data_IF_084269932668
#
_entry.id   IF_084269932668
#
_cell.length_a   1.000
_cell.length_b   1.000
_cell.length_c   1.000
_cell.angle_alpha   90.00
_cell.angle_beta   90.00
_cell.angle_gamma   90.00
#
_symmetry.space_group_name_H-M   'P 1'
#
loop_
_entity.id
_entity.type
_entity.pdbx_description
1 polymer ?
#
# COMPACT_ATOMS: atom_id res chain seq x y z
N UNK A 1 -2.85 -8.97 -10.88
CA UNK A 1 -4.38 -8.21 -10.92
C UNK A 1 -4.56 -6.38 -11.38
N UNK A 2 -5.15 -6.06 -12.43
CA UNK A 2 -5.27 -4.86 -12.93
C UNK A 2 -6.30 -4.19 -12.67
N UNK A 3 -6.56 -2.58 -12.51
CA UNK A 3 -7.50 -1.84 -12.53
C UNK A 3 -7.60 -0.05 -12.60
N UNK A 4 -8.09 0.66 -13.26
CA UNK A 4 -7.94 2.06 -13.38
C UNK A 4 -8.43 2.28 -11.45
N UNK A 5 -7.92 2.91 -11.07
CA UNK A 5 -8.39 3.57 -9.52
C UNK A 5 -7.84 5.42 -9.46
N UNK A 6 -7.49 5.47 -7.97
CA UNK A 6 -7.26 6.48 -7.18
C UNK A 6 -6.26 6.33 -6.37
N UNK A 7 -5.14 7.50 -6.21
CA UNK A 7 -4.15 7.40 -5.20
C UNK A 7 -5.35 7.35 -3.79
N UNK A 8 -4.63 7.03 -2.56
CA UNK A 8 -5.42 6.37 -1.79
C UNK A 8 -5.09 7.65 -0.53
N UNK A 9 -4.94 8.46 -0.70
CA UNK A 9 -5.16 9.80 0.01
C UNK A 9 -5.80 10.94 -0.32
N UNK A 10 -6.07 12.54 0.08
CA UNK A 10 -6.02 13.31 -0.33
C UNK A 10 -5.28 13.86 -1.04
N UNK A 11 -5.29 13.96 -2.63
CA UNK A 11 -6.80 14.72 -2.73
C UNK A 11 -7.56 13.59 -3.20
N UNK A 12 -7.28 12.66 -3.27
CA UNK A 12 -8.05 11.17 -3.61
C UNK A 12 -8.44 11.30 -5.35
N UNK A 13 -7.06 12.08 -6.01
CA UNK A 13 -7.26 12.38 -7.54
C UNK A 13 -7.54 10.76 -8.28
N UNK A 14 -8.48 10.74 -9.37
CA UNK A 14 -8.18 9.30 -10.26
C UNK A 14 -7.34 9.74 -11.38
N UNK A 15 -7.06 8.62 -11.78
CA UNK A 15 -6.08 8.01 -13.12
C UNK A 15 -4.92 7.31 -12.19
N UNK A 16 -4.91 6.44 -11.19
CA UNK A 16 -4.32 5.43 -11.37
C UNK A 16 -4.24 4.36 -12.21
N UNK A 17 -3.23 3.59 -12.36
CA UNK A 17 -3.24 2.41 -13.43
C UNK A 17 -2.76 1.74 -11.96
N UNK A 18 -3.61 0.83 -11.32
CA UNK A 18 -2.61 -0.07 -9.96
C UNK A 18 -2.43 -1.44 -10.52
N UNK A 19 -1.34 -2.07 -10.19
CA UNK A 19 -1.10 -3.20 -10.82
C UNK A 19 -0.89 -3.94 -8.99
N UNK A 20 -1.69 -5.25 -8.97
CA UNK A 20 -1.79 -5.89 -7.72
C UNK A 20 -1.13 -6.97 -7.81
N UNK A 21 -0.36 -7.56 -7.50
CA UNK A 21 0.46 -8.55 -7.61
C UNK A 21 0.19 -9.72 -6.48
N UNK A 22 -0.52 -11.03 -7.23
CA UNK A 22 -1.11 -11.78 -6.45
C UNK A 22 -0.25 -12.83 -5.50
N UNK A 23 1.08 -13.24 -5.65
CA UNK A 23 2.34 -13.29 -4.75
C UNK A 23 2.61 -12.40 -4.52
N UNK A 24 2.66 -12.75 -2.62
CA UNK A 24 2.81 -11.53 -1.45
C UNK A 24 4.71 -11.97 -0.92
N UNK A 25 4.77 -10.58 -1.13
CA UNK A 25 6.64 -10.70 -0.44
C UNK A 25 6.48 -11.13 1.23
N UNK A 26 7.33 -12.32 1.54
CA UNK A 26 7.54 -12.64 2.70
C UNK A 26 8.43 -11.56 3.75
N UNK A 27 7.91 -10.87 4.92
CA UNK A 27 9.12 -10.44 5.49
C UNK A 27 9.47 -11.20 7.17
N UNK A 28 10.16 -11.20 7.95
CA UNK A 28 10.76 -12.10 9.17
C UNK A 28 9.51 -10.74 10.36
N UNK A 29 9.41 -11.41 10.78
CA UNK A 29 8.57 -11.16 12.01
C UNK A 29 9.42 -9.99 13.00
N UNK A 30 10.95 -9.88 12.69
CA UNK A 30 11.75 -8.32 13.19
C UNK A 30 11.39 -7.60 12.24
N UNK A 31 11.22 -7.39 10.82
CA UNK A 31 11.00 -6.19 9.82
C UNK A 31 9.66 -5.65 10.42
N UNK A 32 8.59 -6.73 10.73
CA UNK A 32 6.87 -6.47 10.78
C UNK A 32 7.39 -5.37 11.93
N UNK A 33 7.67 -6.14 13.32
CA UNK A 33 7.87 -4.99 14.46
C UNK A 33 8.40 -3.60 14.32
N UNK A 34 9.57 -3.57 13.73
CA UNK A 34 10.11 -2.57 12.99
C UNK A 34 9.27 -1.37 12.26
N UNK A 35 8.77 -1.89 11.16
CA UNK A 35 7.62 -1.32 10.47
C UNK A 35 6.21 -0.59 11.60
N UNK A 36 5.85 -1.67 11.88
CA UNK A 36 5.16 -1.43 13.09
C UNK A 36 5.52 0.15 13.91
N UNK A 37 6.54 0.37 14.55
CA UNK A 37 7.08 0.92 15.09
C UNK A 37 7.37 2.33 14.56
N UNK A 38 7.83 1.95 12.95
CA UNK A 38 8.26 3.18 12.35
C UNK A 38 6.69 3.66 12.28
N UNK A 39 5.50 3.30 11.80
CA UNK A 39 4.38 3.92 11.48
C UNK A 39 3.23 4.47 12.76
N UNK A 40 4.05 3.80 13.72
CA UNK A 40 2.55 4.25 14.45
C UNK A 40 3.61 5.18 15.78
N UNK A 41 4.36 4.82 16.33
CA UNK A 41 5.45 5.10 17.28
C UNK A 41 6.21 5.97 17.33
N UNK A 42 6.88 5.97 16.23
CA UNK A 42 8.09 6.93 15.80
C UNK A 42 7.71 8.49 16.50
N UNK A 43 8.49 9.01 17.69
CA UNK A 43 8.86 9.79 17.95
C UNK A 43 9.99 10.86 17.59
N UNK A 44 9.95 12.05 17.48
CA UNK A 44 10.92 13.15 16.87
C UNK A 44 12.07 13.13 17.89
N UNK A 45 13.37 13.01 17.51
CA UNK A 45 14.49 12.79 18.80
C UNK A 45 14.70 14.75 18.78
N UNK A 46 14.81 15.54 18.55
CA UNK A 46 14.87 16.92 18.51
C UNK A 46 13.84 17.50 19.36
N UNK A 47 13.00 16.93 18.95
CA UNK A 47 11.21 17.70 19.39
C UNK A 47 10.15 16.66 20.47
N UNK A 48 10.89 15.60 20.57
CA UNK A 48 10.37 14.55 21.37
C UNK A 48 8.43 14.68 21.34
N UNK A 49 8.08 14.62 20.45
CA UNK A 49 7.11 14.54 19.62
C UNK A 49 6.76 13.24 18.91
N UNK A 50 5.01 12.75 19.42
CA UNK A 50 5.11 11.77 18.16
C UNK A 50 4.59 12.40 16.50
N UNK A 51 5.49 11.58 15.60
CA UNK A 51 5.14 12.06 14.69
C UNK A 51 4.17 11.26 13.08
N UNK A 52 3.65 10.10 14.17
CA UNK A 52 2.92 9.39 13.36
C UNK A 52 1.49 9.60 13.29
N UNK A 53 1.07 9.67 12.07
CA UNK A 53 -0.41 10.16 11.75
C UNK A 53 -1.63 9.17 11.77
N UNK A 54 -1.33 8.02 12.03
CA UNK A 54 -2.26 6.98 12.28
C UNK A 54 -3.57 6.98 13.00
N UNK A 55 -4.81 6.39 12.82
CA UNK A 55 -5.88 6.08 12.93
C UNK A 55 -6.10 5.12 13.90
N UNK A 56 -6.52 4.44 15.73
CA UNK A 56 -6.37 2.97 15.55
C UNK A 56 -5.19 1.97 15.09
N UNK A 57 -4.10 2.20 15.43
CA UNK A 57 -3.26 1.24 14.81
C UNK A 57 -2.90 1.04 13.19
N UNK A 58 -3.77 2.07 12.13
CA UNK A 58 -3.94 1.97 11.04
C UNK A 58 -3.60 3.62 10.30
N UNK A 59 -3.09 3.23 9.08
CA UNK A 59 -2.49 4.15 8.27
C UNK A 59 -2.98 4.41 6.56
N UNK A 60 -3.96 2.91 6.49
CA UNK A 60 -4.56 2.45 5.22
C UNK A 60 -5.97 2.93 5.09
N UNK A 61 -6.12 3.58 4.00
CA UNK A 61 -7.85 3.93 3.34
C UNK A 61 -8.04 2.84 3.69
N UNK A 62 -9.88 3.02 4.14
CA UNK A 62 -11.28 1.47 3.87
C UNK A 62 -11.00 1.22 2.58
N UNK A 63 -10.82 0.25 2.52
CA UNK A 63 -11.63 -0.75 1.35
C UNK A 63 -13.04 -0.08 0.40
N UNK A 64 -12.68 0.79 -1.09
CA UNK A 64 -13.35 1.17 -1.20
C UNK A 64 -14.68 0.65 -2.14
N UNK A 65 -16.28 1.15 -2.34
CA UNK A 65 -17.42 -0.42 -2.57
C UNK A 65 -16.85 -0.38 -4.44
N UNK A 66 -17.03 -0.94 -4.99
CA UNK A 66 -16.98 -2.01 -5.99
C UNK A 66 -17.15 -0.57 -6.86
N UNK A 67 -16.14 -0.23 -8.54
CA UNK A 67 -16.61 0.80 -9.31
C UNK A 67 -17.02 -0.61 -10.65
N UNK A 68 -17.62 -0.25 -11.72
CA UNK A 68 -18.18 -0.54 -12.38
C UNK A 68 -17.26 -1.39 -13.55
N UNK A 69 -15.73 -0.74 -13.10
CA UNK A 69 -14.91 -1.24 -14.30
C UNK A 69 -14.27 -2.18 -13.80
N UNK A 70 -14.49 -2.91 -14.78
CA UNK A 70 -13.61 -4.99 -15.02
C UNK A 70 -11.91 -4.93 -14.60
N UNK A 71 -12.37 -5.77 -13.39
CA UNK A 71 -10.73 -6.26 -13.10
C UNK A 71 -9.97 -6.89 -14.13
N UNK A 72 -8.75 -6.79 -14.76
CA UNK A 72 -8.22 -7.58 -15.26
C UNK A 72 -7.23 -8.37 -14.64
N UNK A 73 -7.56 -10.25 -14.45
CA UNK A 73 -6.20 -10.79 -13.76
C UNK A 73 -4.82 -11.02 -14.72
N UNK A 74 -4.03 -10.58 -14.58
CA UNK A 74 -2.01 -10.65 -14.98
C UNK A 74 -1.64 -12.00 -14.58
N UNK A 75 -1.06 -12.77 -15.36
CA UNK A 75 -0.33 -13.97 -15.38
C UNK A 75 1.20 -13.18 -15.52
N UNK A 76 2.13 -14.77 -14.80
CA UNK A 76 3.57 -14.16 -15.02
C UNK A 76 4.54 -13.51 -16.10
N UNK A 77 3.40 -14.36 -17.25
CA UNK A 77 3.61 -13.65 -18.45
C UNK A 77 3.65 -12.19 -19.26
N UNK A 78 2.40 -11.61 -18.05
CA UNK A 78 2.32 -10.49 -18.35
C UNK A 78 3.61 -9.02 -17.96
N UNK A 79 3.84 -9.76 -16.92
CA UNK A 79 4.93 -9.15 -16.41
C UNK A 79 6.75 -9.60 -16.06
N UNK A 80 6.86 -10.40 -17.07
CA UNK A 80 8.25 -11.00 -17.51
C UNK A 80 8.76 -10.00 -17.94
N UNK A 81 10.19 -9.64 -17.43
CA UNK A 81 10.72 -8.91 -18.12
C UNK A 81 11.80 -9.06 -19.07
N UNK A 82 12.02 -8.54 -20.20
CA UNK A 82 12.71 -8.86 -21.56
C UNK A 82 13.88 -9.53 -21.93
N UNK A 83 14.36 -9.27 -20.48
CA UNK A 83 15.88 -9.49 -19.70
C UNK A 83 15.97 -10.80 -19.02
N UNK A 84 14.49 -11.48 -18.64
CA UNK A 84 14.53 -12.75 -18.07
C UNK A 84 14.37 -14.02 -19.19
#
# INVERSE_FOLDING_TARGET
MTYDGSITEPPCSQGVYWCVIDVPMQISMKQYIQLKTLMFNQIDPDMCRKTSTHFKESNTRPVQSWTEWGMYRCHRSDYMSDME
#
